data_IF_519097625481
#
_entry.id   IF_519097625481
#
_cell.length_a   1.000
_cell.length_b   1.000
_cell.length_c   1.000
_cell.angle_alpha   90.00
_cell.angle_beta   90.00
_cell.angle_gamma   90.00
#
_symmetry.space_group_name_H-M   'P 1'
#
loop_
_entity.id
_entity.type
_entity.pdbx_description
1 polymer ?
#
# COMPACT_ATOMS: atom_id res chain seq x y z
N UNK A 1 8.66 -9.54 31.86
CA UNK A 1 7.69 -8.55 31.46
C UNK A 1 8.22 -7.93 30.07
N UNK A 2 9.29 -7.22 30.42
CA UNK A 2 10.04 -6.47 28.99
C UNK A 2 9.91 -6.62 27.80
N UNK A 3 9.60 -7.91 27.44
CA UNK A 3 9.53 -8.63 26.24
C UNK A 3 8.21 -9.03 26.26
N UNK A 4 7.09 -9.19 26.86
CA UNK A 4 5.29 -9.21 26.10
C UNK A 4 5.53 -7.63 26.14
N UNK A 5 5.92 -6.47 26.71
CA UNK A 5 5.30 -4.96 26.11
C UNK A 5 6.08 -4.90 24.61
N UNK A 6 7.32 -5.44 24.65
CA UNK A 6 7.79 -5.40 23.18
C UNK A 6 6.64 -5.98 22.08
N UNK A 7 6.67 -7.51 22.08
CA UNK A 7 5.70 -7.92 21.55
C UNK A 7 4.30 -7.40 21.19
N UNK A 8 3.67 -7.06 22.27
CA UNK A 8 2.42 -6.22 22.23
C UNK A 8 2.39 -4.91 21.60
N UNK A 9 3.61 -3.99 21.46
CA UNK A 9 3.78 -3.08 20.74
C UNK A 9 4.28 -3.24 19.37
N UNK A 10 4.94 -4.84 18.86
CA UNK A 10 4.74 -4.72 17.49
C UNK A 10 3.26 -5.22 16.79
N UNK A 11 2.44 -5.97 17.77
CA UNK A 11 1.19 -6.75 17.26
C UNK A 11 0.83 -5.06 16.96
N UNK A 12 0.71 -4.32 17.33
CA UNK A 12 -0.39 -2.78 17.52
C UNK A 12 0.16 -2.50 16.20
N UNK A 13 1.66 -2.15 16.30
CA UNK A 13 1.66 -1.86 14.70
C UNK A 13 1.29 -2.22 13.57
N UNK A 14 1.45 -3.73 13.62
CA UNK A 14 1.13 -4.56 12.42
C UNK A 14 -0.45 -4.24 12.59
N UNK A 15 -1.36 -4.42 13.71
CA UNK A 15 -2.64 -4.61 13.48
C UNK A 15 -2.99 -3.43 12.34
N UNK A 16 -2.64 -2.38 12.28
CA UNK A 16 -3.32 -1.03 11.86
C UNK A 16 -3.41 -1.22 9.74
N UNK A 17 -2.58 -2.16 9.45
CA UNK A 17 -2.75 -2.42 8.33
C UNK A 17 -4.23 -3.43 7.88
N UNK A 18 -4.67 -3.80 9.25
CA UNK A 18 -5.70 -4.82 8.93
C UNK A 18 -7.24 -4.84 8.45
N UNK A 19 -7.41 -3.41 7.71
CA UNK A 19 -8.68 -3.03 7.52
C UNK A 19 -9.45 -4.03 6.51
N UNK A 20 -8.38 -4.10 5.14
CA UNK A 20 -8.78 -4.64 4.10
C UNK A 20 -9.10 -5.95 4.40
N UNK A 21 -7.79 -6.52 4.87
CA UNK A 21 -7.95 -8.24 5.26
C UNK A 21 -9.03 -8.64 5.78
N UNK A 22 -9.07 -7.40 7.20
CA UNK A 22 -10.82 -8.23 7.86
C UNK A 22 -11.89 -8.04 7.34
N UNK A 23 -12.20 -6.91 5.65
CA UNK A 23 -13.30 -7.23 5.38
C UNK A 23 -13.44 -8.53 4.72
N UNK A 24 -12.30 -8.71 3.67
CA UNK A 24 -12.37 -10.32 2.99
C UNK A 24 -12.38 -11.47 3.91
N UNK A 25 -12.31 -11.55 5.41
CA UNK A 25 -12.28 -12.74 6.96
C UNK A 25 -13.53 -12.76 6.81
N UNK A 26 -14.12 -11.82 7.40
CA UNK A 26 -15.59 -11.48 7.88
C UNK A 26 -16.78 -11.68 6.32
N UNK A 27 -16.19 -11.85 5.41
CA UNK A 27 -17.27 -11.93 4.31
C UNK A 27 -16.76 -13.42 3.80
N UNK A 28 -15.56 -14.24 3.79
CA UNK A 28 -15.70 -15.28 3.66
C UNK A 28 -16.22 -16.40 4.64
N UNK A 29 -16.51 -15.96 6.02
CA UNK A 29 -16.80 -16.55 7.16
C UNK A 29 -18.28 -16.35 6.79
N UNK A 30 -18.97 -15.53 6.25
CA UNK A 30 -20.57 -15.25 6.52
C UNK A 30 -21.21 -15.37 4.79
N UNK A 31 -20.10 -15.97 3.84
CA UNK A 31 -20.53 -16.00 2.11
C UNK A 31 -21.59 -16.53 2.11
N UNK A 32 -21.82 -17.65 2.51
CA UNK A 32 -23.04 -18.51 2.28
C UNK A 32 -24.64 -17.68 2.63
N UNK A 33 -24.39 -16.90 4.11
CA UNK A 33 -25.66 -15.86 4.35
C UNK A 33 -25.80 -14.96 3.57
N UNK A 34 -24.38 -14.14 2.62
CA UNK A 34 -24.35 -12.84 2.13
C UNK A 34 -25.08 -13.37 0.65
N UNK A 35 -24.60 -14.92 0.34
CA UNK A 35 -25.40 -15.08 -0.98
C UNK A 35 -26.86 -15.58 -1.21
N UNK A 36 -27.41 -15.50 -0.18
CA UNK A 36 -28.36 -15.71 0.03
C UNK A 36 -29.72 -15.01 -0.04
N UNK A 37 -29.15 -14.07 1.59
CA UNK A 37 -30.13 -12.79 1.48
C UNK A 37 -29.72 -11.89 1.14
N UNK A 38 -28.50 -11.55 1.31
CA UNK A 38 -28.14 -9.65 0.10
C UNK A 38 -27.53 -9.63 -1.20
N UNK A 39 -27.11 -10.78 -1.88
CA UNK A 39 -26.84 -10.71 -3.12
C UNK A 39 -27.28 -10.30 -4.22
N UNK A 40 -27.20 -9.20 -4.88
CA UNK A 40 -28.44 -9.31 -5.84
C UNK A 40 -28.45 -10.19 -7.01
N UNK A 41 -27.90 -11.08 -7.11
CA UNK A 41 -27.87 -12.00 -8.70
C UNK A 41 -28.61 -13.09 -7.82
N UNK A 42 -28.84 -13.51 -6.41
CA UNK A 42 -29.42 -14.72 -6.02
C UNK A 42 -30.67 -15.33 -6.67
N UNK A 43 -31.45 -14.56 -7.37
CA UNK A 43 -32.19 -15.41 -8.11
C UNK A 43 -32.28 -16.00 -9.55
N UNK A 44 -30.84 -15.47 -10.58
CA UNK A 44 -30.07 -16.54 -11.41
C UNK A 44 -29.70 -17.43 -10.68
N UNK A 45 -30.31 -18.11 -11.85
CA UNK A 45 -29.93 -19.64 -11.59
C UNK A 45 -28.54 -20.40 -12.23
N UNK A 46 -27.40 -20.66 -11.47
CA UNK A 46 -26.01 -20.77 -11.60
C UNK A 46 -25.22 -19.62 -11.96
N UNK A 47 -25.65 -18.51 -11.30
CA UNK A 47 -24.83 -17.54 -10.89
C UNK A 47 -23.05 -17.23 -10.61
N UNK A 48 -22.09 -17.10 -11.14
CA UNK A 48 -21.15 -17.06 -10.66
C UNK A 48 -20.44 -15.74 -9.64
N UNK A 49 -21.63 -15.27 -9.29
CA UNK A 49 -21.48 -13.86 -7.65
C UNK A 49 -21.02 -14.10 -6.75
N UNK A 50 -21.90 -14.94 -6.24
CA UNK A 50 -21.68 -15.80 -4.59
C UNK A 50 -21.52 -14.86 -3.99
N UNK A 51 -21.85 -13.75 -3.77
CA UNK A 51 -21.80 -12.49 -3.09
C UNK A 51 -21.06 -11.61 -3.32
N UNK A 52 -20.01 -12.00 -4.03
CA UNK A 52 -18.90 -10.85 -4.44
C UNK A 52 -19.39 -9.29 -4.89
N UNK A 53 -20.52 -9.03 -5.21
CA UNK A 53 -21.05 -7.77 -5.41
C UNK A 53 -21.30 -7.12 -3.60
N UNK A 54 -21.84 -7.84 -2.90
CA UNK A 54 -21.76 -6.87 -1.55
C UNK A 54 -20.34 -6.67 -0.98
N UNK A 55 -19.32 -7.99 -1.60
CA UNK A 55 -18.04 -7.14 -1.14
C UNK A 55 -17.33 -6.12 -2.17
N UNK A 56 -17.33 -6.24 -2.81
CA UNK A 56 -17.27 -5.13 -4.15
C UNK A 56 -17.89 -3.80 -3.96
N UNK A 57 -18.82 -3.70 -2.91
CA UNK A 57 -20.04 -2.41 -2.21
C UNK A 57 -19.04 -2.20 -1.08
N UNK A 58 -18.76 -2.73 -0.21
CA UNK A 58 -17.52 -2.96 0.96
C UNK A 58 -16.33 -2.18 0.79
N UNK A 59 -16.09 -2.70 -0.52
CA UNK A 59 -14.23 -2.28 -0.66
C UNK A 59 -14.60 -0.70 -1.26
N UNK A 60 -16.04 -0.35 -1.93
CA UNK A 60 -15.66 1.10 -2.77
C UNK A 60 -15.89 1.53 -1.56
N UNK A 61 -17.10 1.50 -0.44
CA UNK A 61 -17.12 2.07 0.85
C UNK A 61 -15.96 2.70 1.35
N UNK A 62 -15.05 1.41 1.72
CA UNK A 62 -14.02 1.88 2.53
C UNK A 62 -12.97 2.70 1.72
N UNK A 63 -12.84 3.11 0.36
CA UNK A 63 -12.11 3.72 -0.12
C UNK A 63 -12.38 5.22 -0.28
N UNK A 64 -13.64 5.26 -0.84
CA UNK A 64 -14.46 6.52 -0.21
C UNK A 64 -14.52 7.25 1.00
N UNK A 65 -14.01 6.09 2.40
CA UNK A 65 -14.07 6.86 3.27
C UNK A 65 -12.55 7.16 3.44
N UNK A 66 -11.54 6.52 2.76
CA UNK A 66 -9.90 6.64 2.75
C UNK A 66 -9.73 8.20 2.31
N UNK A 67 -10.53 8.35 1.46
CA UNK A 67 -10.68 9.32 0.56
C UNK A 67 -11.07 10.86 0.79
N UNK A 68 -12.39 10.65 1.35
CA UNK A 68 -12.85 11.71 2.25
C UNK A 68 -12.46 11.83 3.18
N UNK A 69 -11.47 11.68 3.88
CA UNK A 69 -10.26 12.20 5.26
C UNK A 69 -9.21 12.67 4.48
N UNK A 70 -8.97 12.10 3.49
CA UNK A 70 -7.75 13.03 2.87
C UNK A 70 -8.77 14.44 2.51
N UNK A 71 -7.82 15.67 3.18
CA UNK A 71 -7.97 17.34 2.97
C UNK A 71 -7.87 17.24 1.13
N UNK A 72 -8.92 17.19 0.61
CA UNK A 72 -9.12 18.09 -0.67
C UNK A 72 -7.60 19.04 -1.53
N UNK A 73 -6.47 18.47 -1.27
CA UNK A 73 -5.81 19.26 -2.04
C UNK A 73 -5.83 20.02 -3.02
N UNK A 74 -6.82 20.37 -3.36
CA UNK A 74 -6.36 20.18 -5.15
C UNK A 74 -7.49 21.54 -5.62
N UNK A 75 -7.87 22.51 -4.76
CA UNK A 75 -8.70 23.97 -4.89
C UNK A 75 -8.63 24.92 -3.50
N UNK A 76 -7.16 25.11 -2.93
CA UNK A 76 -7.31 26.43 -2.11
C UNK A 76 -6.09 26.30 -1.61
N UNK A 77 -5.35 27.82 -2.53
CA UNK A 77 -5.04 28.83 -2.56
C UNK A 77 -5.38 29.68 -1.19
N UNK A 78 -4.84 28.49 -0.39
CA UNK A 78 -4.70 29.45 1.11
C UNK A 78 -2.97 29.53 1.54
N UNK A 79 -2.51 30.34 1.74
CA UNK A 79 -1.17 30.39 2.72
C UNK A 79 -1.98 30.30 3.56
N UNK A 80 -1.28 29.08 3.97
CA UNK A 80 -0.70 28.43 5.31
C UNK A 80 0.59 28.39 5.15
N UNK A 81 1.07 29.48 5.92
CA UNK A 81 2.62 29.42 6.48
C UNK A 81 2.37 28.19 7.26
N UNK A 82 2.90 26.66 6.75
CA UNK A 82 3.22 25.68 7.00
C UNK A 82 5.01 26.15 7.05
N UNK A 83 5.57 26.57 8.30
CA UNK A 83 7.11 26.58 8.68
C UNK A 83 7.21 25.17 8.52
N UNK A 84 7.78 25.06 6.90
CA UNK A 84 8.69 23.52 6.77
C UNK A 84 10.07 23.64 7.40
N UNK A 85 10.33 23.55 8.53
CA UNK A 85 11.35 23.18 9.30
C UNK A 85 12.28 22.54 8.37
N UNK A 86 13.52 22.46 7.57
CA UNK A 86 14.47 21.58 7.34
C UNK A 86 14.67 21.12 7.80
N UNK A 87 14.11 19.61 7.76
CA UNK A 87 15.21 18.24 8.77
C UNK A 87 16.08 18.14 7.78
N UNK A 88 17.24 18.71 8.54
CA UNK A 88 18.63 19.06 8.06
C UNK A 88 19.14 17.14 8.80
N UNK A 89 18.77 16.16 7.67
CA UNK A 89 19.21 14.69 7.51
C UNK A 89 21.07 15.06 7.31
N UNK A 90 21.85 15.24 8.56
CA UNK A 90 22.78 15.00 8.32
C UNK A 90 23.67 13.89 8.52
N UNK A 91 23.82 12.95 7.36
CA UNK A 91 23.99 11.81 6.88
C UNK A 91 25.33 11.58 7.33
N UNK A 92 25.45 11.32 8.26
CA UNK A 92 26.95 11.29 8.84
C UNK A 92 27.16 10.00 8.43
N UNK A 93 27.77 10.02 7.00
CA UNK A 93 28.46 8.47 6.49
C UNK A 93 29.71 7.89 7.58
N UNK A 94 29.59 6.87 8.40
CA UNK A 94 30.16 6.15 9.04
C UNK A 94 31.33 5.91 8.43
N UNK A 95 32.47 6.50 8.68
CA UNK A 95 33.91 6.10 7.81
C UNK A 95 33.80 4.61 7.85
N UNK A 96 33.38 4.04 6.95
CA UNK A 96 34.15 2.57 6.85
C UNK A 96 35.25 2.55 6.67
N UNK A 97 35.47 1.75 8.16
CA UNK A 97 37.27 1.82 8.33
C UNK A 97 37.88 0.66 7.36
N UNK A 98 37.77 1.06 5.59
CA UNK A 98 38.66 0.21 5.05
C UNK A 98 39.73 -0.45 5.83
N UNK A 99 39.93 -1.64 6.00
CA UNK A 99 40.75 -2.56 6.25
C UNK A 99 41.91 -2.96 5.04
N UNK A 100 42.83 -2.01 5.07
CA UNK A 100 44.01 -1.79 4.49
C UNK A 100 44.28 -3.40 3.67
N UNK A 101 43.59 -2.87 2.05
CA UNK A 101 44.90 -3.09 0.96
C UNK A 101 45.40 -4.27 0.40
N UNK A 102 44.64 -5.12 -0.57
CA UNK A 102 46.06 -4.81 -2.01
C UNK A 102 45.66 -4.62 -3.03
N UNK A 103 46.71 -4.03 -3.50
CA UNK A 103 46.36 -3.15 -4.74
C UNK A 103 46.24 -3.74 -6.13
N UNK A 104 45.60 -2.91 -7.13
CA UNK A 104 46.38 -3.33 -8.60
C UNK A 104 44.88 -4.13 -9.04
N UNK A 105 44.09 -3.80 -10.72
CA UNK A 105 44.07 -3.34 -12.04
C UNK A 105 42.73 -2.54 -11.93
N UNK A 106 42.76 -1.76 -12.78
CA UNK A 106 41.96 -1.36 -13.41
C UNK A 106 41.57 -2.26 -14.59
N UNK A 107 40.08 -2.95 -14.33
CA UNK A 107 39.87 -3.26 -15.57
C UNK A 107 38.22 -2.69 -15.92
N UNK A 108 38.45 -1.69 -16.68
CA UNK A 108 37.35 -1.30 -17.93
C UNK A 108 35.97 -2.42 -18.25
N UNK A 109 35.09 -2.14 -18.31
CA UNK A 109 33.78 -3.01 -19.04
C UNK A 109 33.32 -3.92 -17.66
N UNK A 110 32.38 -3.43 -16.66
CA UNK A 110 30.92 -3.73 -17.48
C UNK A 110 29.84 -2.85 -16.54
N UNK A 111 29.50 -1.53 -16.81
CA UNK A 111 28.06 -0.66 -16.48
C UNK A 111 27.11 -1.47 -17.74
N UNK A 112 26.02 -2.13 -16.93
CA UNK A 112 24.75 -2.27 -17.96
C UNK A 112 23.96 -1.14 -17.26
N UNK A 113 24.33 0.47 -18.00
CA UNK A 113 23.38 1.51 -17.59
C UNK A 113 22.14 0.91 -18.29
N UNK A 114 21.15 0.58 -17.84
CA UNK A 114 19.51 0.59 -17.91
C UNK A 114 18.79 -0.94 -17.73
N UNK A 115 18.55 -0.64 -16.45
CA UNK A 115 17.09 -1.77 -15.57
C UNK A 115 16.18 -0.74 -15.09
N UNK A 116 16.43 0.24 -14.51
CA UNK A 116 14.92 0.80 -13.71
C UNK A 116 13.97 1.95 -14.60
N UNK A 117 13.61 1.29 -16.15
CA UNK A 117 12.84 2.74 -16.63
C UNK A 117 11.83 1.79 -17.36
N UNK A 118 11.82 0.37 -16.63
CA UNK A 118 11.07 -0.99 -17.90
C UNK A 118 9.59 -1.36 -17.12
N UNK A 119 9.74 -1.01 -15.81
CA UNK A 119 8.33 -1.59 -15.27
C UNK A 119 6.87 -0.70 -15.10
N UNK A 120 6.76 0.35 -15.77
CA UNK A 120 5.64 1.70 -15.91
C UNK A 120 5.09 1.26 -17.44
N UNK A 121 4.15 0.92 -17.62
CA UNK A 121 3.48 1.04 -18.64
C UNK A 121 1.79 0.72 -18.64
N UNK A 122 1.70 2.23 -18.49
CA UNK A 122 0.23 3.46 -18.36
C UNK A 122 -0.43 2.06 -19.52
N UNK A 123 -1.59 1.81 -19.43
CA UNK A 123 -2.91 1.32 -20.26
C UNK A 123 -2.98 2.59 -21.39
N UNK A 124 -3.07 1.95 -22.71
CA UNK A 124 -3.16 3.21 -24.04
C UNK A 124 -4.66 3.78 -23.93
N UNK A 125 -5.21 4.48 -24.06
CA UNK A 125 -6.46 5.09 -24.61
C UNK A 125 -7.03 4.52 -25.53
N UNK A 126 -7.96 3.99 -25.43
CA UNK A 126 -8.81 3.70 -26.49
C UNK A 126 -9.76 4.85 -27.33
N UNK A 127 -8.87 5.10 -28.48
CA UNK A 127 -9.48 5.76 -28.96
C UNK A 127 -10.74 5.43 -30.14
N UNK A 128 -11.85 5.86 -29.68
CA UNK A 128 -13.10 5.37 -30.55
C UNK A 128 -12.86 6.37 -31.82
#
# INVERSE_FOLDING_TARGET
MKLIMSIFLAILILMQGFGKTWIILSFKLNQQTISKNICVQRNIPNNKCKGKCHLKKQFKNSENKDQNQLPNLSNQSLASDYIVQPLDFHLKLINIQHHSANPIVQDEHFIPKACILGIFRPPRPTLV
#
